data_IF_563458508840
#
_entry.id   IF_563458508840
#
_cell.length_a   1.000
_cell.length_b   1.000
_cell.length_c   1.000
_cell.angle_alpha   90.00
_cell.angle_beta   90.00
_cell.angle_gamma   90.00
#
_symmetry.space_group_name_H-M   'P 1'
#
loop_
_entity.id
_entity.type
_entity.pdbx_description
1 polymer ?
#
# COMPACT_ATOMS: atom_id res chain seq x y z
N UNK A 1 14.87 11.32 29.73
CA UNK A 1 14.75 9.77 28.92
C UNK A 1 14.60 10.02 27.71
N UNK A 2 15.79 8.86 27.25
CA UNK A 2 15.63 8.99 25.73
C UNK A 2 14.57 8.43 24.99
N UNK A 3 13.99 8.82 23.59
CA UNK A 3 13.43 8.40 23.31
C UNK A 3 13.35 6.79 22.44
N UNK A 4 12.71 5.84 22.82
CA UNK A 4 12.92 4.78 22.81
C UNK A 4 12.64 4.27 20.89
N UNK A 5 13.44 4.59 20.15
CA UNK A 5 13.34 4.36 18.81
C UNK A 5 11.78 3.53 18.16
N UNK A 6 11.33 3.71 18.16
CA UNK A 6 9.91 3.40 17.58
C UNK A 6 9.85 2.59 16.58
N UNK A 7 10.41 3.89 15.69
CA UNK A 7 11.24 3.50 13.96
C UNK A 7 11.80 2.61 13.78
N UNK A 8 12.53 1.37 14.74
CA UNK A 8 13.12 0.84 14.34
C UNK A 8 12.35 -1.01 14.54
N UNK A 9 11.18 -1.07 14.99
CA UNK A 9 10.31 -1.70 15.51
C UNK A 9 9.67 -2.18 14.19
N UNK A 10 8.74 -1.22 12.96
CA UNK A 10 7.57 -1.59 11.98
C UNK A 10 8.73 -2.18 11.36
N UNK A 11 10.71 -1.00 10.96
CA UNK A 11 11.20 -1.56 9.91
C UNK A 11 11.93 -2.99 10.27
N UNK A 12 12.21 -3.31 11.36
CA UNK A 12 12.52 -4.64 11.57
C UNK A 12 11.83 -5.86 11.00
N UNK A 13 10.05 -5.22 11.64
CA UNK A 13 8.83 -6.57 11.50
C UNK A 13 8.40 -6.34 10.19
N UNK A 14 8.96 -5.07 9.13
CA UNK A 14 8.84 -5.05 7.94
C UNK A 14 10.02 -6.50 7.05
N UNK A 15 11.28 -6.14 7.71
CA UNK A 15 12.00 -6.99 6.85
C UNK A 15 12.11 -8.64 7.40
N UNK A 16 11.49 -8.84 8.60
CA UNK A 16 10.69 -9.79 8.31
C UNK A 16 9.50 -10.49 7.82
N UNK A 17 8.71 -9.57 7.27
CA UNK A 17 7.97 -9.96 6.19
C UNK A 17 8.81 -10.51 4.86
N UNK A 18 9.60 -9.52 4.66
CA UNK A 18 10.15 -9.95 3.44
C UNK A 18 10.64 -10.86 3.27
N UNK A 19 11.50 -11.23 4.41
CA UNK A 19 12.34 -12.63 4.59
C UNK A 19 11.73 -13.56 4.24
N UNK A 20 10.41 -13.95 5.10
CA UNK A 20 9.31 -15.08 5.04
C UNK A 20 8.53 -15.10 3.90
N UNK A 21 8.25 -14.01 3.43
CA UNK A 21 7.69 -14.30 1.99
C UNK A 21 8.74 -14.88 0.86
N UNK A 22 9.92 -14.40 1.20
CA UNK A 22 11.17 -15.21 0.06
C UNK A 22 11.42 -16.87 0.21
N UNK A 23 11.20 -17.17 1.72
CA UNK A 23 11.39 -18.07 2.20
C UNK A 23 10.01 -19.07 1.62
N UNK A 24 8.55 -18.45 1.72
CA UNK A 24 7.55 -18.96 1.25
C UNK A 24 7.92 -19.22 0.05
N UNK A 25 8.07 -18.20 -0.90
CA UNK A 25 8.34 -18.54 -2.28
C UNK A 25 8.94 -19.56 -3.00
N UNK A 26 9.98 -19.61 -2.07
CA UNK A 26 11.12 -20.59 -2.47
C UNK A 26 10.62 -22.41 -2.36
N UNK A 27 10.27 -22.11 -0.95
CA UNK A 27 9.44 -22.98 -0.32
C UNK A 27 8.41 -23.85 -1.37
N UNK A 28 7.37 -23.08 -1.68
CA UNK A 28 6.48 -23.09 -3.15
C UNK A 28 7.40 -23.73 -4.10
N UNK A 29 8.47 -23.14 -4.93
CA UNK A 29 8.77 -23.72 -6.05
C UNK A 29 9.21 -25.33 -5.98
N UNK A 30 9.77 -25.27 -4.60
CA UNK A 30 10.08 -26.66 -4.30
C UNK A 30 9.34 -27.52 -3.72
N UNK A 31 7.90 -27.25 -3.77
CA UNK A 31 6.65 -27.92 -3.53
C UNK A 31 6.17 -28.28 -4.76
N UNK A 32 6.12 -27.10 -6.07
CA UNK A 32 5.89 -27.94 -7.20
C UNK A 32 6.51 -28.65 -7.76
N UNK A 33 7.77 -28.64 -7.44
CA UNK A 33 8.98 -29.60 -8.23
C UNK A 33 8.48 -30.95 -7.51
N UNK A 34 8.60 -31.17 -6.21
CA UNK A 34 8.02 -32.34 -5.88
C UNK A 34 6.64 -33.02 -6.57
N UNK A 35 5.84 -32.03 -6.41
CA UNK A 35 4.02 -32.47 -6.70
C UNK A 35 4.36 -33.38 -8.08
N UNK A 36 5.67 -32.25 -9.61
CA UNK A 36 5.51 -33.01 -10.14
C UNK A 36 6.27 -34.51 -10.56
N UNK A 37 7.20 -34.85 -9.41
CA UNK A 37 7.63 -35.94 -9.17
C UNK A 37 6.12 -36.98 -8.84
N UNK A 38 5.35 -36.78 -8.20
CA UNK A 38 4.42 -37.66 -7.96
C UNK A 38 3.44 -37.84 -8.72
N UNK A 39 3.39 -37.16 -9.81
CA UNK A 39 2.50 -37.28 -11.48
C UNK A 39 3.22 -38.11 -12.30
N UNK A 40 4.95 -37.77 -11.98
CA UNK A 40 6.08 -38.46 -13.04
C UNK A 40 5.69 -40.41 -12.26
N UNK A 41 5.76 -40.52 -11.27
CA UNK A 41 5.82 -41.53 -10.48
C UNK A 41 4.06 -42.71 -10.79
N UNK A 42 3.06 -41.25 -11.01
CA UNK A 42 1.99 -42.06 -11.09
C UNK A 42 1.95 -42.67 -12.58
N UNK A 43 2.65 -41.91 -13.65
CA UNK A 43 2.36 -41.77 -15.14
C UNK A 43 3.21 -43.10 -15.34
N UNK A 44 4.45 -43.47 -14.92
CA UNK A 44 5.44 -44.50 -14.73
C UNK A 44 5.03 -45.89 -14.00
N UNK A 45 4.13 -45.94 -12.85
CA UNK A 45 2.84 -46.54 -12.63
C UNK A 45 1.67 -47.34 -13.53
N UNK A 46 0.89 -46.20 -14.06
CA UNK A 46 -0.05 -46.26 -15.42
C UNK A 46 0.74 -47.39 -16.36
N UNK A 47 1.86 -46.52 -16.87
CA UNK A 47 2.49 -47.19 -18.04
C UNK A 47 3.18 -48.66 -18.44
N UNK A 48 3.47 -49.04 -16.64
CA UNK A 48 4.22 -50.39 -16.31
C UNK A 48 3.07 -51.10 -16.14
N UNK A 49 2.20 -51.07 -15.83
CA UNK A 49 0.57 -51.80 -15.43
C UNK A 49 0.10 -51.84 -16.85
N UNK A 50 -0.22 -51.13 -17.45
CA UNK A 50 -0.66 -51.01 -19.13
C UNK A 50 0.36 -51.99 -19.80
N UNK A 51 1.96 -51.75 -19.88
CA UNK A 51 2.32 -53.34 -20.65
C UNK A 51 2.21 -54.36 -20.01
N UNK A 52 1.95 -54.27 -18.34
CA UNK A 52 1.97 -55.52 -17.62
C UNK A 52 0.45 -56.89 -18.27
N UNK A 53 -0.25 -55.67 -18.42
CA UNK A 53 -1.51 -56.53 -18.46
C UNK A 53 -1.68 -56.61 -19.94
N UNK A 54 -1.18 -55.88 -21.18
CA UNK A 54 -0.85 -56.42 -22.31
C UNK A 54 -0.04 -57.95 -22.72
N UNK A 55 0.44 -57.91 -22.37
CA UNK A 55 1.44 -59.08 -22.22
C UNK A 55 0.34 -60.47 -21.24
N UNK A 56 -0.40 -60.51 -20.08
CA UNK A 56 -0.86 -61.16 -19.92
C UNK A 56 -2.34 -61.55 -20.55
N UNK A 57 -3.06 -60.46 -21.58
CA UNK A 57 -4.07 -60.20 -22.44
C UNK A 57 -3.51 -60.76 -23.52
N UNK A 58 -2.15 -60.38 -24.00
CA UNK A 58 -1.96 -61.47 -25.24
C UNK A 58 -1.83 -62.74 -25.46
N UNK A 59 -1.25 -63.62 -23.88
CA UNK A 59 -1.25 -64.97 -23.59
C UNK A 59 -2.84 -65.47 -23.82
N UNK A 60 -4.09 -64.57 -23.27
CA UNK A 60 -5.34 -65.12 -22.96
C UNK A 60 -5.75 -64.78 -24.50
N UNK A 61 -5.62 -64.42 -25.65
CA UNK A 61 -5.71 -63.95 -26.84
C UNK A 61 -5.47 -65.55 -27.65
N UNK A 62 -4.38 -65.52 -27.33
CA UNK A 62 -3.31 -66.56 -28.22
C UNK A 62 -4.08 -68.20 -27.93
N UNK A 63 -4.55 -68.02 -27.13
CA UNK A 63 -5.38 -69.51 -26.09
C UNK A 63 -7.28 -69.19 -26.88
N UNK A 64 -7.16 -68.70 -27.37
CA UNK A 64 -8.83 -68.07 -27.81
C UNK A 64 -8.49 -68.09 -29.25
N UNK A 65 -7.77 -67.34 -29.54
CA UNK A 65 -7.57 -67.67 -31.52
C UNK A 65 -7.21 -69.43 -31.65
N UNK A 66 -7.06 -69.45 -31.17
CA UNK A 66 -6.07 -71.31 -31.48
C UNK A 66 -7.52 -72.16 -31.20
N UNK A 67 -8.02 -71.78 -29.91
CA UNK A 67 -9.31 -72.79 -29.61
C UNK A 67 -10.27 -72.54 -30.98
N UNK A 68 -10.76 -71.79 -31.04
CA UNK A 68 -11.82 -70.71 -31.73
C UNK A 68 -11.69 -71.27 -33.48
N UNK A 69 -10.26 -71.34 -33.62
CA UNK A 69 -10.16 -72.25 -35.06
C UNK A 69 -9.72 -73.50 -35.01
N UNK A 70 -9.38 -74.12 -33.84
CA UNK A 70 -9.81 -76.03 -33.89
C UNK A 70 -11.27 -76.16 -34.48
N UNK A 71 -12.00 -75.29 -33.55
CA UNK A 71 -13.61 -75.28 -33.19
C UNK A 71 -13.98 -75.37 -34.50
N UNK A 72 -14.05 -73.95 -35.17
CA UNK A 72 -14.94 -73.40 -36.43
C UNK A 72 -13.90 -73.55 -37.84
N UNK A 73 -12.88 -74.10 -37.62
CA UNK A 73 -11.90 -73.85 -38.98
C UNK A 73 -11.54 -72.46 -39.84
N UNK A 74 -11.99 -71.79 -39.29
CA UNK A 74 -12.14 -70.14 -39.57
C UNK A 74 -10.41 -68.97 -39.75
N UNK A 75 -9.94 -69.32 -41.44
CA UNK A 75 -9.25 -68.95 -41.37
C UNK A 75 -8.45 -67.51 -40.58
N UNK A 76 -9.67 -66.88 -40.45
CA UNK A 76 -9.39 -65.49 -39.36
C UNK A 76 -8.23 -65.59 -38.24
N UNK A 77 -9.09 -66.23 -37.22
CA UNK A 77 -8.47 -66.93 -36.26
C UNK A 77 -7.32 -67.40 -36.35
N UNK A 78 -7.03 -67.90 -37.03
CA UNK A 78 -5.10 -67.87 -37.16
C UNK A 78 -4.43 -67.13 -37.69
N UNK A 79 -5.07 -66.11 -38.74
CA UNK A 79 -4.60 -65.01 -39.36
C UNK A 79 -4.28 -63.79 -37.82
N UNK A 80 -5.01 -63.81 -37.22
CA UNK A 80 -5.23 -62.86 -36.00
C UNK A 80 -4.04 -63.71 -34.90
N UNK A 81 -4.21 -64.97 -34.41
CA UNK A 81 -2.93 -65.76 -33.67
C UNK A 81 -1.68 -65.30 -34.17
N UNK A 82 -1.27 -65.15 -35.44
CA UNK A 82 0.05 -64.84 -36.25
C UNK A 82 0.38 -63.46 -35.82
N UNK A 83 -0.70 -62.93 -36.43
CA UNK A 83 -0.74 -61.65 -35.67
C UNK A 83 -0.25 -61.01 -34.18
N UNK A 84 -0.57 -61.59 -33.53
CA UNK A 84 -0.92 -61.33 -32.02
C UNK A 84 0.82 -61.58 -31.63
N UNK A 85 0.99 -62.45 -32.14
CA UNK A 85 2.91 -62.81 -32.00
C UNK A 85 3.44 -62.02 -32.55
N UNK A 86 3.40 -61.86 -34.11
CA UNK A 86 4.19 -60.67 -34.59
C UNK A 86 4.11 -59.32 -33.68
N UNK A 87 3.03 -58.71 -33.41
CA UNK A 87 3.38 -57.82 -32.57
C UNK A 87 4.13 -57.77 -31.24
N UNK A 88 3.80 -58.97 -30.48
CA UNK A 88 4.75 -59.02 -29.35
C UNK A 88 6.16 -59.15 -29.93
N UNK A 89 6.80 -60.34 -30.26
CA UNK A 89 7.82 -60.19 -31.33
C UNK A 89 8.73 -59.03 -31.94
N UNK A 90 7.90 -57.43 -31.74
CA UNK A 90 7.81 -56.43 -32.57
C UNK A 90 8.39 -57.24 -34.24
N UNK A 91 7.28 -57.50 -34.74
CA UNK A 91 7.63 -57.65 -35.88
C UNK A 91 6.40 -56.69 -36.86
N UNK A 92 5.67 -56.60 -36.33
CA UNK A 92 4.17 -55.92 -36.35
C UNK A 92 4.50 -54.22 -35.54
N UNK A 93 3.81 -53.20 -36.01
CA UNK A 93 3.88 -52.37 -35.00
C UNK A 93 2.47 -52.74 -34.70
N UNK A 94 2.44 -52.92 -32.92
CA UNK A 94 0.89 -52.10 -32.06
C UNK A 94 0.08 -51.04 -32.31
N UNK A 95 -0.97 -51.54 -32.27
CA UNK A 95 -2.06 -50.88 -32.26
C UNK A 95 -2.14 -49.66 -31.35
N UNK A 96 -3.05 -48.38 -31.80
CA UNK A 96 -2.55 -47.12 -31.59
C UNK A 96 -3.08 -46.94 -30.30
N UNK A 97 -4.70 -47.71 -30.16
CA UNK A 97 -5.40 -48.06 -29.10
C UNK A 97 -5.75 -49.09 -28.65
N UNK A 98 -4.75 -50.03 -28.78
CA UNK A 98 -4.82 -51.25 -27.87
C UNK A 98 -5.41 -51.32 -26.68
N UNK A 99 -7.07 -50.75 -26.66
CA UNK A 99 -7.69 -51.34 -25.51
C UNK A 99 -7.79 -52.59 -25.30
N UNK A 100 -8.00 -52.83 -23.88
CA UNK A 100 -8.54 -54.41 -22.90
C UNK A 100 -9.03 -55.21 -24.00
N UNK A 101 -10.48 -54.78 -25.34
CA UNK A 101 -10.95 -55.37 -26.09
C UNK A 101 -10.37 -54.94 -27.57
N UNK A 102 -9.40 -54.64 -27.70
CA UNK A 102 -8.92 -54.63 -29.58
C UNK A 102 -9.20 -55.91 -30.27
N UNK A 103 -8.81 -57.42 -29.86
CA UNK A 103 -9.00 -58.38 -30.24
C UNK A 103 -10.48 -58.64 -30.94
N UNK A 104 -11.35 -58.38 -29.78
CA UNK A 104 -13.07 -58.43 -29.57
C UNK A 104 -13.24 -57.69 -30.54
N UNK A 105 -12.90 -56.23 -30.90
CA UNK A 105 -13.47 -55.28 -31.61
C UNK A 105 -13.18 -56.01 -33.03
N UNK A 106 -11.77 -56.33 -33.56
CA UNK A 106 -11.51 -57.07 -34.45
C UNK A 106 -12.03 -57.88 -35.15
N UNK A 107 -11.98 -59.12 -34.31
CA UNK A 107 -13.47 -60.50 -34.10
C UNK A 107 -14.62 -59.95 -34.55
N UNK A 108 -15.50 -58.53 -33.81
CA UNK A 108 -16.69 -58.86 -34.41
C UNK A 108 -17.01 -57.96 -35.80
N UNK A 109 -16.12 -57.02 -36.29
CA UNK A 109 -16.36 -55.77 -36.82
C UNK A 109 -15.15 -55.12 -37.90
N UNK A 110 -14.04 -56.00 -37.70
CA UNK A 110 -12.80 -55.03 -38.34
C UNK A 110 -12.71 -54.14 -37.83
N UNK A 111 -12.82 -53.79 -36.57
CA UNK A 111 -12.74 -52.34 -36.43
C UNK A 111 -11.47 -51.73 -35.47
N UNK A 112 -10.41 -52.22 -36.88
CA UNK A 112 -8.70 -51.49 -36.53
C UNK A 112 -9.07 -50.38 -36.02
N UNK A 113 -8.23 -50.47 -35.08
CA UNK A 113 -7.22 -49.28 -35.01
C UNK A 113 -5.96 -48.70 -35.77
N UNK A 114 -5.80 -47.60 -36.31
CA UNK A 114 -4.45 -47.53 -36.78
C UNK A 114 -3.46 -48.18 -36.15
N UNK A 115 -2.25 -48.45 -37.28
CA UNK A 115 -1.32 -49.08 -36.91
C UNK A 115 -0.22 -47.90 -35.92
N UNK A 116 0.47 -48.49 -34.87
CA UNK A 116 1.81 -47.67 -34.46
C UNK A 116 2.68 -47.11 -35.27
N UNK A 117 3.38 -46.37 -35.17
CA UNK A 117 4.74 -46.04 -35.48
C UNK A 117 6.08 -46.49 -35.91
N UNK A 118 5.94 -47.37 -34.24
CA UNK A 118 7.08 -48.19 -34.74
C UNK A 118 6.79 -49.75 -33.97
N UNK A 119 7.39 -50.77 -34.84
CA UNK A 119 7.68 -52.24 -33.98
C UNK A 119 8.47 -52.63 -33.57
N UNK A 120 8.13 -52.36 -31.91
CA UNK A 120 9.25 -52.71 -30.78
C UNK A 120 8.34 -53.93 -30.11
N UNK A 121 9.52 -54.59 -29.75
CA UNK A 121 8.86 -55.93 -28.56
C UNK A 121 8.66 -55.49 -27.42
N UNK A 122 7.52 -56.39 -26.88
CA UNK A 122 6.88 -56.04 -25.86
C UNK A 122 7.94 -55.57 -24.45
N UNK A 123 8.62 -56.64 -24.75
CA UNK A 123 9.85 -56.79 -23.60
C UNK A 123 10.82 -55.93 -23.61
N UNK A 124 10.97 -55.46 -24.87
CA UNK A 124 11.84 -53.80 -24.90
C UNK A 124 11.23 -52.62 -24.77
N UNK A 125 10.08 -52.67 -25.28
CA UNK A 125 8.87 -51.08 -24.38
C UNK A 125 9.52 -51.40 -22.64
N UNK A 126 8.81 -52.56 -22.04
CA UNK A 126 8.85 -52.86 -20.60
C UNK A 126 10.76 -52.38 -20.39
N UNK A 127 11.74 -52.83 -21.25
CA UNK A 127 12.67 -52.27 -20.67
C UNK A 127 13.32 -50.67 -20.48
N UNK A 128 12.36 -50.28 -21.29
CA UNK A 128 12.52 -48.55 -21.94
C UNK A 128 11.53 -47.90 -20.14
N UNK A 129 10.39 -48.68 -19.88
CA UNK A 129 9.76 -47.99 -18.88
C UNK A 129 10.10 -47.97 -17.24
N UNK A 130 11.48 -48.60 -17.76
CA UNK A 130 12.27 -48.77 -16.67
C UNK A 130 12.29 -50.11 -15.46
N UNK A 131 11.88 -51.45 -15.87
CA UNK A 131 11.47 -52.37 -14.96
C UNK A 131 12.73 -52.86 -14.64
N UNK A 132 12.96 -53.60 -13.59
CA UNK A 132 14.54 -53.91 -12.77
C UNK A 132 14.69 -55.41 -13.16
N UNK A 133 15.46 -55.98 -13.64
CA UNK A 133 16.41 -56.89 -13.80
C UNK A 133 15.70 -58.46 -13.13
N UNK A 134 15.61 -58.06 -11.95
CA UNK A 134 14.73 -59.41 -11.14
C UNK A 134 13.13 -59.50 -11.90
N UNK A 135 12.39 -58.32 -12.20
CA UNK A 135 10.88 -57.86 -12.40
C UNK A 135 11.19 -58.61 -13.54
N UNK A 136 11.99 -58.40 -14.87
CA UNK A 136 12.92 -59.18 -16.06
C UNK A 136 12.63 -60.02 -16.08
N UNK A 137 13.19 -60.92 -15.15
CA UNK A 137 13.60 -62.71 -15.04
C UNK A 137 12.07 -63.12 -15.43
N UNK A 138 10.91 -62.93 -14.15
CA UNK A 138 9.59 -63.23 -14.36
C UNK A 138 9.11 -63.58 -15.44
N UNK A 139 9.25 -62.42 -16.46
CA UNK A 139 8.46 -61.76 -17.76
C UNK A 139 9.39 -62.61 -19.22
N UNK A 140 10.80 -63.36 -18.97
CA UNK A 140 11.48 -63.70 -19.70
C UNK A 140 11.34 -65.51 -19.77
N UNK A 141 10.55 -65.58 -18.53
CA UNK A 141 10.12 -67.21 -17.93
C UNK A 141 9.22 -67.06 -18.88
N UNK A 142 8.13 -66.26 -18.40
CA UNK A 142 6.88 -66.36 -19.01
C UNK A 142 6.84 -66.76 -20.74
N UNK A 143 7.48 -65.50 -21.19
CA UNK A 143 8.11 -65.55 -23.36
C UNK A 143 8.42 -67.22 -23.09
N UNK A 144 9.37 -67.59 -22.21
CA UNK A 144 9.97 -68.78 -23.21
C UNK A 144 9.17 -69.75 -23.11
N UNK A 145 8.10 -70.44 -22.01
CA UNK A 145 7.29 -71.21 -21.37
C UNK A 145 5.91 -70.85 -22.78
N UNK A 146 5.73 -69.64 -22.97
CA UNK A 146 4.64 -69.46 -24.12
C UNK A 146 4.75 -69.69 -25.50
N UNK A 147 6.39 -69.68 -25.48
CA UNK A 147 7.33 -69.73 -26.91
C UNK A 147 7.14 -71.40 -26.84
N UNK A 148 6.98 -72.07 -26.42
CA UNK A 148 6.91 -73.74 -26.24
C UNK A 148 5.47 -74.29 -26.65
N UNK A 149 4.71 -73.52 -25.83
CA UNK A 149 3.10 -73.44 -25.88
C UNK A 149 2.95 -73.84 -27.09
N UNK A 150 2.99 -72.53 -28.23
CA UNK A 150 2.76 -72.45 -29.60
C UNK A 150 2.91 -72.91 -30.39
N UNK A 151 4.05 -74.13 -30.17
CA UNK A 151 4.54 -75.62 -30.56
C UNK A 151 3.45 -76.34 -30.58
N UNK A 152 2.61 -76.76 -29.25
CA UNK A 152 1.59 -77.49 -29.34
C UNK A 152 0.49 -77.13 -30.18
N UNK A 153 0.52 -75.26 -29.96
CA UNK A 153 -0.60 -75.01 -30.78
C UNK A 153 -0.54 -74.91 -32.24
N UNK A 154 0.49 -74.85 -33.03
CA UNK A 154 0.64 -74.80 -34.19
C UNK A 154 0.57 -76.34 -34.92
N UNK A 155 1.35 -77.37 -33.72
CA UNK A 155 0.70 -78.73 -34.11
C UNK A 155 -1.16 -79.15 -34.23
N UNK A 156 -2.03 -78.44 -32.94
CA UNK A 156 -3.29 -78.84 -33.14
C UNK A 156 -3.49 -78.08 -34.48
N UNK A 157 -3.54 -76.92 -35.08
CA UNK A 157 -3.46 -76.16 -36.22
C UNK A 157 -3.27 -76.77 -37.42
N UNK A 158 -2.58 -77.46 -37.58
CA UNK A 158 -1.67 -78.11 -38.69
C UNK A 158 -2.61 -79.46 -38.87
N UNK A 159 -3.20 -80.20 -37.66
CA UNK A 159 -4.07 -81.55 -38.07
C UNK A 159 -5.42 -81.01 -38.22
N UNK A 160 -5.94 -79.94 -38.53
CA UNK A 160 -7.34 -79.23 -39.10
C UNK A 160 -6.70 -79.52 -40.34
N UNK A 161 -5.72 -79.00 -40.73
CA UNK A 161 -5.46 -78.45 -41.88
C UNK A 161 -4.92 -79.75 -43.21
N UNK A 162 -4.32 -80.94 -42.04
CA UNK A 162 -3.79 -81.66 -42.94
C UNK A 162 -4.84 -83.09 -43.83
N UNK A 163 -5.76 -82.38 -43.97
CA UNK A 163 -7.10 -83.37 -44.67
C UNK A 163 -7.95 -82.00 -45.08
N UNK A 164 -8.77 -81.93 -46.20
CA UNK A 164 -10.14 -81.40 -46.89
C UNK A 164 -10.93 -82.46 -47.42
N UNK A 165 -11.87 -82.55 -46.91
CA UNK A 165 -12.72 -81.59 -45.47
C UNK A 165 -12.04 -82.21 -44.23
N UNK A 166 -11.38 -81.43 -43.22
CA UNK A 166 -10.80 -82.10 -42.10
C UNK A 166 -12.09 -83.05 -41.26
N UNK A 167 -10.80 -84.06 -40.96
CA UNK A 167 -11.87 -85.51 -40.03
C UNK A 167 -12.25 -85.56 -38.59
N UNK A 168 -13.47 -85.41 -38.12
CA UNK A 168 -13.64 -85.76 -36.98
C UNK A 168 -12.65 -86.21 -36.06
N UNK A 169 -11.78 -87.20 -36.38
CA UNK A 169 -10.88 -87.72 -35.63
C UNK A 169 -9.69 -86.65 -35.29
N UNK A 170 -9.55 -85.96 -36.27
CA UNK A 170 -8.50 -84.94 -36.77
C UNK A 170 -8.88 -83.50 -35.37
N UNK A 171 -10.00 -83.37 -35.78
CA UNK A 171 -10.73 -82.41 -34.70
C UNK A 171 -10.88 -82.80 -33.57
N UNK A 172 -10.55 -83.72 -33.09
CA UNK A 172 -10.97 -84.27 -32.06
C UNK A 172 -9.62 -84.48 -31.30
N UNK A 173 -8.90 -84.95 -32.09
CA UNK A 173 -7.47 -84.83 -31.61
C UNK A 173 -6.75 -83.15 -31.15
N UNK A 174 -6.68 -82.65 -32.16
CA UNK A 174 -6.77 -80.91 -32.09
C UNK A 174 -7.20 -80.65 -30.85
N UNK A 175 -8.39 -80.86 -30.68
CA UNK A 175 -9.43 -80.28 -29.56
C UNK A 175 -8.49 -80.66 -28.21
N UNK A 176 -8.79 -82.19 -28.08
CA UNK A 176 -7.76 -83.06 -26.66
C UNK A 176 -6.36 -81.92 -26.59
N UNK A 177 -5.49 -81.92 -27.58
CA UNK A 177 -4.58 -81.06 -27.06
C UNK A 177 -4.33 -79.76 -26.67
N UNK A 178 -5.46 -79.16 -26.91
CA UNK A 178 -5.86 -77.29 -26.22
C UNK A 178 -6.65 -77.62 -24.82
N UNK A 179 -7.30 -78.59 -24.44
CA UNK A 179 -7.83 -78.77 -23.08
C UNK A 179 -7.48 -79.88 -22.13
N UNK A 180 -6.58 -81.10 -22.58
CA UNK A 180 -5.56 -81.70 -21.77
C UNK A 180 -5.05 -80.84 -20.77
N UNK A 181 -4.68 -81.14 -19.09
CA UNK A 181 -4.19 -81.27 -18.22
C UNK A 181 -2.98 -80.49 -18.51
N UNK A 182 -2.19 -81.27 -19.51
CA UNK A 182 -0.42 -80.86 -20.07
C UNK A 182 -0.49 -79.62 -20.41
N UNK A 183 -1.68 -79.26 -21.41
CA UNK A 183 -1.76 -77.55 -21.95
C UNK A 183 -2.56 -76.51 -20.80
N UNK A 184 -2.95 -77.18 -19.99
CA UNK A 184 -3.51 -76.77 -19.12
C UNK A 184 -2.23 -76.04 -17.78
N UNK A 185 -1.43 -77.13 -17.46
CA UNK A 185 -0.25 -76.97 -16.87
C UNK A 185 1.11 -75.89 -17.70
N UNK A 186 0.86 -75.75 -18.60
CA UNK A 186 1.59 -74.78 -19.65
C UNK A 186 1.31 -73.80 -19.54
N UNK A 187 -0.08 -73.73 -19.68
CA UNK A 187 -0.67 -71.97 -19.77
C UNK A 187 -0.48 -71.41 -17.71
N UNK A 188 -0.71 -72.39 -16.55
CA UNK A 188 -0.49 -72.24 -15.85
C UNK A 188 1.39 -71.38 -15.62
N UNK A 189 2.23 -72.34 -16.44
CA UNK A 189 3.73 -71.82 -16.33
C UNK A 189 3.82 -70.05 -17.24
N UNK A 190 2.90 -70.14 -17.61
CA UNK A 190 3.05 -68.67 -18.48
C UNK A 190 2.52 -67.78 -17.37
N UNK A 191 1.11 -67.95 -16.93
CA UNK A 191 0.58 -66.81 -16.24
C UNK A 191 1.30 -66.86 -14.51
N UNK A 192 2.05 -67.79 -14.48
CA UNK A 192 2.53 -67.92 -12.55
C UNK A 192 3.31 -66.64 -12.94
N UNK A 193 4.26 -66.48 -13.47
CA UNK A 193 5.60 -65.71 -13.69
C UNK A 193 4.89 -64.01 -13.68
N UNK A 194 3.58 -63.89 -14.52
CA UNK A 194 3.35 -63.34 -15.41
C UNK A 194 2.93 -62.21 -13.79
N UNK A 195 2.00 -63.20 -12.78
CA UNK A 195 1.21 -62.57 -11.66
C UNK A 195 2.21 -62.18 -10.79
N UNK A 196 3.32 -63.14 -10.43
CA UNK A 196 4.74 -62.83 -9.68
C UNK A 196 5.30 -61.94 -10.00
N UNK A 197 5.11 -61.32 -10.93
CA UNK A 197 5.92 -60.02 -11.74
C UNK A 197 5.03 -58.79 -11.58
N UNK A 198 3.77 -58.95 -11.71
CA UNK A 198 2.92 -58.26 -11.89
C UNK A 198 3.17 -57.13 -10.34
N UNK A 199 2.51 -58.46 -8.86
CA UNK A 199 2.75 -58.01 -7.81
C UNK A 199 4.09 -57.51 -7.03
N UNK A 200 5.19 -57.66 -7.89
CA UNK A 200 6.59 -56.94 -7.92
C UNK A 200 6.33 -55.43 -8.10
N UNK A 201 6.13 -55.06 -9.23
CA UNK A 201 5.92 -53.72 -10.02
C UNK A 201 4.82 -53.46 -9.21
N UNK A 202 3.75 -53.97 -8.84
CA UNK A 202 2.53 -53.22 -8.22
C UNK A 202 3.37 -52.44 -6.97
N UNK A 203 4.34 -53.62 -6.21
CA UNK A 203 4.46 -53.03 -4.82
C UNK A 203 5.92 -51.82 -5.19
N UNK A 204 6.96 -52.42 -6.09
CA UNK A 204 8.00 -51.24 -6.43
C UNK A 204 7.15 -49.91 -6.97
N UNK A 205 6.47 -49.95 -7.65
CA UNK A 205 6.00 -48.69 -8.23
C UNK A 205 4.66 -47.63 -7.09
N UNK A 206 3.75 -48.52 -6.40
CA UNK A 206 3.27 -48.04 -5.21
C UNK A 206 4.08 -47.07 -4.18
N UNK A 207 5.53 -48.02 -4.02
CA UNK A 207 6.21 -47.35 -3.28
C UNK A 207 6.62 -46.37 -3.52
N UNK A 208 7.43 -46.05 -4.41
CA UNK A 208 7.64 -44.65 -5.83
C UNK A 208 7.04 -43.49 -5.41
N UNK A 209 5.52 -44.14 -5.55
CA UNK A 209 4.61 -43.08 -5.69
C UNK A 209 4.09 -42.71 -3.99
N UNK A 210 4.22 -43.22 -3.28
CA UNK A 210 4.03 -43.34 -1.93
C UNK A 210 5.29 -42.49 -1.09
N UNK A 211 6.38 -42.41 -1.70
CA UNK A 211 7.52 -41.36 -1.32
C UNK A 211 7.71 -40.41 -1.67
N UNK A 212 7.02 -40.53 -3.45
CA UNK A 212 6.82 -38.72 -3.66
C UNK A 212 5.88 -38.37 -2.87
N UNK A 213 4.54 -38.61 -2.93
CA UNK A 213 3.29 -38.05 -2.21
C UNK A 213 3.79 -37.46 -0.67
N UNK A 214 4.88 -38.37 0.70
CA UNK A 214 5.44 -38.10 1.67
C UNK A 214 5.90 -36.82 2.01
N UNK A 215 7.02 -37.11 0.33
CA UNK A 215 8.07 -35.75 0.10
C UNK A 215 7.00 -34.70 -0.04
N UNK A 216 6.05 -34.47 -1.17
CA UNK A 216 5.69 -33.71 -1.19
C UNK A 216 4.55 -33.11 -0.44
N UNK A 217 4.23 -33.62 0.75
CA UNK A 217 3.02 -33.36 1.73
C UNK A 217 4.20 -32.91 2.72
N UNK A 218 5.35 -33.35 3.48
CA UNK A 218 6.20 -32.33 4.20
C UNK A 218 6.55 -31.04 3.83
N UNK A 219 6.61 -31.14 2.73
CA UNK A 219 7.23 -29.82 2.41
C UNK A 219 6.01 -28.86 1.86
N UNK A 220 4.39 -29.40 1.75
CA UNK A 220 3.26 -28.71 1.58
C UNK A 220 2.96 -28.44 3.10
N UNK A 221 3.40 -28.93 4.30
CA UNK A 221 3.52 -28.75 5.46
C UNK A 221 4.09 -27.40 6.00
N UNK A 222 5.41 -27.64 5.74
CA UNK A 222 6.45 -26.14 5.30
C UNK A 222 5.73 -25.14 4.87
N UNK A 223 5.13 -25.33 3.74
CA UNK A 223 4.47 -24.19 2.89
C UNK A 223 3.97 -23.45 3.69
N UNK A 224 2.89 -24.54 4.43
CA UNK A 224 1.73 -23.70 5.11
C UNK A 224 2.49 -23.11 6.67
N UNK A 225 3.07 -23.69 7.00
CA UNK A 225 3.65 -23.14 7.93
C UNK A 225 4.44 -21.74 7.99
N UNK A 226 5.05 -21.42 6.35
CA UNK A 226 5.10 -20.29 6.35
C UNK A 226 4.44 -19.35 5.80
N UNK A 227 3.12 -19.79 5.26
CA UNK A 227 1.94 -18.74 5.50
C UNK A 227 1.87 -18.33 6.20
N UNK A 228 1.40 -19.45 7.22
CA UNK A 228 1.09 -18.70 8.65
C UNK A 228 1.65 -18.25 9.11
N UNK A 229 3.15 -18.04 9.31
CA UNK A 229 3.85 -17.32 9.96
C UNK A 229 3.96 -15.52 9.08
N UNK A 230 3.87 -15.83 7.86
CA UNK A 230 4.30 -14.83 6.86
C UNK A 230 2.48 -13.72 7.48
N UNK A 231 1.75 -14.27 7.77
CA UNK A 231 0.48 -13.11 8.30
C UNK A 231 0.76 -12.89 9.42
N UNK A 232 1.20 -13.89 10.11
CA UNK A 232 1.83 -12.94 11.83
C UNK A 232 2.75 -12.13 11.63
N UNK A 233 3.57 -12.10 10.38
CA UNK A 233 4.63 -10.79 10.23
C UNK A 233 4.08 -9.95 10.22
N UNK A 234 3.28 -9.70 8.91
CA UNK A 234 2.25 -8.82 8.49
C UNK A 234 1.16 -8.38 9.33
N UNK A 235 0.70 -9.25 10.41
CA UNK A 235 0.18 -8.72 11.46
C UNK A 235 0.71 -7.82 12.51
N UNK A 236 2.51 -8.34 12.90
CA UNK A 236 2.81 -7.65 13.72
C UNK A 236 3.62 -6.19 13.12
N UNK A 237 3.90 -6.20 11.59
CA UNK A 237 3.94 -5.37 11.07
C UNK A 237 3.30 -3.99 11.25
N UNK A 238 1.80 -4.62 10.45
CA UNK A 238 0.28 -3.41 10.97
C UNK A 238 0.33 -3.25 12.42
N UNK A 239 0.65 -3.55 13.43
CA UNK A 239 0.57 -3.02 14.95
C UNK A 239 1.37 -2.30 15.43
N UNK A 240 2.88 -2.63 14.52
CA UNK A 240 4.13 -1.48 15.52
C UNK A 240 3.98 -0.83 14.54
N UNK A 241 3.34 -0.41 12.82
CA UNK A 241 3.15 1.14 12.49
C UNK A 241 1.44 1.75 12.98
N UNK A 242 0.87 1.44 13.39
CA UNK A 242 -0.09 1.83 14.48
C UNK A 242 0.67 2.22 15.77
N UNK A 243 1.21 1.52 16.48
CA UNK A 243 1.88 2.23 17.98
C UNK A 243 2.72 3.13 17.75
N UNK A 244 3.37 3.00 16.64
CA UNK A 244 4.48 4.14 15.96
C UNK A 244 3.54 5.36 15.79
N UNK A 245 2.72 4.83 14.97
CA UNK A 245 1.29 6.13 14.76
C UNK A 245 0.56 7.33 15.47
N UNK A 246 0.28 6.16 16.30
CA UNK A 246 -0.66 6.04 17.96
C UNK A 246 -1.87 6.65 17.44
N UNK A 247 -2.42 5.84 15.68
CA UNK A 247 -4.00 6.19 15.45
C UNK A 247 -3.74 5.20 13.80
N UNK A 248 -4.94 5.19 12.91
CA UNK A 248 -5.29 4.78 11.83
C UNK A 248 -3.93 5.81 11.07
N UNK A 249 -3.88 5.19 9.70
CA UNK A 249 -3.24 6.40 8.56
C UNK A 249 -4.40 7.74 8.03
N UNK A 250 -5.84 7.25 8.25
CA UNK A 250 -6.40 8.14 7.94
C UNK A 250 -6.95 9.19 8.98
N UNK A 251 -7.33 8.49 9.95
CA UNK A 251 -6.97 9.89 11.00
C UNK A 251 -5.86 10.66 11.59
N UNK A 252 -4.65 10.33 10.95
CA UNK A 252 -3.88 11.06 11.15
C UNK A 252 -3.32 12.27 9.86
N UNK A 253 -4.48 11.19 8.78
CA UNK A 253 -4.07 13.04 7.41
C UNK A 253 -5.12 13.46 7.84
N UNK A 254 -6.20 13.15 8.36
CA UNK A 254 -7.27 14.02 8.49
C UNK A 254 -6.92 14.54 10.17
N UNK A 255 -6.31 14.80 10.59
CA UNK A 255 -5.74 15.61 11.56
C UNK A 255 -4.42 16.66 11.41
N UNK A 256 -3.67 16.06 10.39
CA UNK A 256 -2.68 17.02 9.64
C UNK A 256 -3.19 17.92 8.62
N UNK A 257 -4.64 17.62 7.87
CA UNK A 257 -5.36 18.57 6.99
C UNK A 257 -5.67 19.36 7.77
N UNK A 258 -6.40 18.96 8.71
CA UNK A 258 -7.15 20.11 9.38
C UNK A 258 -6.31 21.44 10.33
N UNK A 259 -4.94 20.98 10.46
CA UNK A 259 -3.92 21.36 11.07
C UNK A 259 -3.62 22.59 9.94
N UNK A 260 -2.78 22.17 8.96
CA UNK A 260 -2.83 22.64 7.57
C UNK A 260 -3.95 24.08 7.15
N UNK A 261 -5.09 23.71 7.52
CA UNK A 261 -6.24 25.27 7.20
C UNK A 261 -5.97 26.05 8.37
N UNK A 262 -5.53 25.44 9.65
CA UNK A 262 -5.21 26.59 10.40
C UNK A 262 -6.25 26.24 11.73
N UNK A 263 -6.79 25.14 11.85
CA UNK A 263 -7.83 25.09 12.71
C UNK A 263 -7.20 24.01 13.91
N UNK A 264 -6.85 25.07 14.97
CA UNK A 264 -6.01 24.70 16.06
C UNK A 264 -6.76 24.75 17.13
N UNK A 265 -8.45 24.47 17.15
CA UNK A 265 -9.49 24.86 18.12
C UNK A 265 -9.69 23.08 18.61
N UNK A 266 -9.74 22.32 17.52
CA UNK A 266 -10.43 20.86 17.70
C UNK A 266 -8.93 20.17 18.11
N UNK A 267 -9.06 19.69 19.48
CA UNK A 267 -7.81 18.92 20.51
C UNK A 267 -8.06 17.12 19.33
N UNK A 268 -6.74 17.46 19.08
CA UNK A 268 -6.67 15.70 18.50
C UNK A 268 -6.41 14.82 19.89
N UNK A 269 -7.32 13.88 19.95
CA UNK A 269 -7.40 13.02 20.89
C UNK A 269 -5.80 11.86 21.01
N UNK A 270 -5.47 12.11 21.79
CA UNK A 270 -4.31 10.64 21.80
C UNK A 270 -4.54 9.57 23.19
N UNK A 271 -4.64 8.30 22.61
CA UNK A 271 -4.76 6.96 23.84
C UNK A 271 -3.60 7.29 24.69
N UNK A 272 -4.56 6.74 25.78
CA UNK A 272 -3.81 6.97 27.05
C UNK A 272 -1.85 5.73 26.76
N UNK A 273 -0.93 6.25 27.22
CA UNK A 273 0.12 5.77 26.53
C UNK A 273 0.53 5.86 25.16
N UNK A 274 0.51 6.97 24.51
CA UNK A 274 0.20 7.03 22.92
C UNK A 274 1.01 8.60 22.86
N UNK A 275 1.43 9.14 24.19
CA UNK A 275 2.17 10.66 23.97
C UNK A 275 3.44 11.06 23.20
N UNK A 276 4.14 9.72 23.30
CA UNK A 276 5.49 9.55 22.37
C UNK A 276 5.19 8.60 20.80
N UNK A 277 4.30 8.73 20.26
CA UNK A 277 3.90 8.38 19.07
C UNK A 277 3.36 9.69 18.41
N UNK A 278 3.68 9.03 16.65
CA UNK A 278 3.47 10.53 15.79
C UNK A 278 2.20 11.50 16.26
N UNK A 279 1.04 10.78 16.44
CA UNK A 279 -0.12 11.61 16.94
C UNK A 279 0.28 12.38 18.04
N UNK A 280 0.92 11.92 19.25
CA UNK A 280 1.49 12.45 19.78
C UNK A 280 1.96 13.95 20.23
N UNK A 281 2.78 13.91 19.26
CA UNK A 281 3.84 15.15 18.72
C UNK A 281 2.80 15.66 18.12
N UNK A 282 2.38 15.12 17.14
CA UNK A 282 1.35 16.56 16.65
C UNK A 282 -0.01 16.89 17.25
N UNK A 283 -0.29 16.55 18.38
CA UNK A 283 -0.92 16.97 19.48
C UNK A 283 -0.17 17.63 20.64
N UNK A 284 0.69 17.69 20.83
CA UNK A 284 1.86 18.55 21.76
C UNK A 284 1.92 20.11 20.30
N UNK A 285 2.24 19.54 19.53
CA UNK A 285 2.45 20.57 18.43
C UNK A 285 0.93 21.75 17.91
N UNK A 286 -0.31 21.06 17.69
CA UNK A 286 -1.54 21.65 18.16
C UNK A 286 -1.57 22.72 19.20
N UNK A 287 -1.51 21.59 20.21
CA UNK A 287 -1.80 22.88 21.47
C UNK A 287 -0.55 23.79 21.29
N UNK A 288 0.72 24.01 21.17
CA UNK A 288 1.43 25.17 21.35
C UNK A 288 0.86 25.76 20.00
N UNK A 289 0.94 25.67 18.85
CA UNK A 289 0.02 26.71 18.06
C UNK A 289 -1.46 27.53 18.20
N UNK A 290 -2.63 26.58 18.93
CA UNK A 290 -3.09 27.14 19.40
C UNK A 290 -2.94 28.16 20.83
N UNK A 291 -1.99 27.88 21.00
CA UNK A 291 -1.72 28.90 22.28
C UNK A 291 -0.68 30.32 21.43
N UNK A 292 0.09 29.99 21.14
CA UNK A 292 0.50 31.12 19.72
C UNK A 292 -0.24 31.78 19.16
N UNK A 293 -1.95 31.22 18.70
CA UNK A 293 -3.01 31.96 17.62
C UNK A 293 -3.69 32.50 19.17
N UNK A 294 -3.75 32.40 20.60
CA UNK A 294 -4.30 33.09 21.52
C UNK A 294 -3.50 34.04 21.40
N UNK A 295 -2.15 34.19 22.01
CA UNK A 295 -1.12 35.01 22.02
C UNK A 295 -0.82 36.44 20.89
N UNK A 296 -1.11 35.66 19.96
CA UNK A 296 -1.02 36.63 18.88
C UNK A 296 -2.28 37.93 18.79
N UNK A 297 -3.51 36.87 19.14
CA UNK A 297 -4.60 37.82 19.06
C UNK A 297 -4.94 38.76 19.89
N UNK A 298 -4.04 38.49 21.36
CA UNK A 298 -4.14 39.37 22.44
C UNK A 298 -2.95 40.22 21.60
N UNK A 299 -1.92 40.22 21.47
CA UNK A 299 -0.87 41.39 20.88
C UNK A 299 -1.38 42.02 20.02
N UNK A 300 -2.51 41.57 18.83
CA UNK A 300 -3.02 42.26 17.74
C UNK A 300 -4.09 42.93 19.00
N UNK A 301 -4.80 42.58 19.61
CA UNK A 301 -6.04 43.68 20.40
C UNK A 301 -5.08 44.16 21.22
N UNK A 302 -4.10 44.36 21.69
CA UNK A 302 -2.90 45.27 22.72
C UNK A 302 -2.53 46.62 21.61
N UNK A 303 -1.78 46.51 20.47
CA UNK A 303 -1.93 47.47 19.50
C UNK A 303 -2.85 48.06 19.39
N UNK A 304 -4.31 47.61 18.84
CA UNK A 304 -4.84 47.75 18.78
C UNK A 304 -5.13 49.50 19.88
N UNK A 305 -5.94 49.37 20.96
CA UNK A 305 -5.71 49.86 22.16
C UNK A 305 -4.51 50.50 22.60
N UNK A 306 -3.63 50.48 21.78
CA UNK A 306 -2.27 51.17 21.95
C UNK A 306 -2.26 52.38 21.32
N UNK A 307 -2.63 52.02 19.74
CA UNK A 307 -2.92 52.99 18.93
C UNK A 307 -4.31 54.26 19.04
N UNK A 308 -5.31 53.56 19.53
CA UNK A 308 -6.51 53.94 20.07
C UNK A 308 -5.83 55.42 21.18
N UNK A 309 -5.47 55.14 21.91
CA UNK A 309 -4.94 55.61 23.73
C UNK A 309 -3.75 56.59 22.75
N UNK A 310 -3.06 56.76 22.13
CA UNK A 310 -1.57 57.01 21.28
C UNK A 310 -2.68 58.63 20.63
N UNK A 311 -3.57 57.83 19.72
CA UNK A 311 -4.43 59.09 18.96
C UNK A 311 -4.64 60.08 19.85
N UNK A 312 -5.83 59.39 20.83
CA UNK A 312 -6.48 60.75 21.68
C UNK A 312 -5.33 61.37 22.61
N UNK A 313 -3.80 60.67 23.17
CA UNK A 313 -2.49 61.45 23.66
C UNK A 313 -2.23 62.69 22.48
N UNK A 314 -1.95 62.47 21.08
CA UNK A 314 -1.87 63.37 19.81
C UNK A 314 -3.15 64.46 20.03
N UNK A 315 -4.08 63.92 19.75
CA UNK A 315 -4.92 64.83 19.55
C UNK A 315 -5.12 66.07 20.95
N UNK A 316 -4.90 65.39 22.41
CA UNK A 316 -4.76 66.19 23.54
C UNK A 316 -3.89 67.18 23.07
N UNK A 317 -2.63 66.68 23.08
CA UNK A 317 -1.82 67.28 22.73
C UNK A 317 -1.52 68.54 21.99
N UNK A 318 -1.76 67.78 20.56
CA UNK A 318 -1.95 69.30 19.69
C UNK A 318 -3.20 70.49 20.34
N UNK A 319 -4.11 69.91 20.57
CA UNK A 319 -5.23 70.93 21.48
C UNK A 319 -4.40 71.99 22.47
N UNK A 320 -3.43 71.15 23.29
CA UNK A 320 -2.64 71.92 24.46
C UNK A 320 -1.37 72.56 23.79
N UNK A 321 -0.98 72.31 22.38
CA UNK A 321 -0.11 73.18 21.65
C UNK A 321 -1.14 74.34 21.08
N UNK A 322 -2.29 74.17 20.56
CA UNK A 322 -2.72 75.19 19.91
C UNK A 322 -3.42 76.30 20.81
N UNK A 323 -3.76 75.82 22.00
CA UNK A 323 -3.92 76.87 22.82
C UNK A 323 -2.75 77.77 23.93
N UNK A 324 -1.43 76.86 23.92
CA UNK A 324 -0.48 77.50 23.94
C UNK A 324 0.07 78.79 23.31
N UNK A 325 0.19 78.46 21.80
CA UNK A 325 0.31 79.12 20.65
C UNK A 325 -0.76 80.43 20.65
N UNK A 326 -1.91 79.85 20.76
CA UNK A 326 -2.73 81.44 20.51
C UNK A 326 -2.47 82.60 22.30
N UNK A 327 -2.02 81.86 23.11
CA UNK A 327 -2.11 82.45 24.43
C UNK A 327 -0.35 83.14 24.64
N UNK A 328 0.28 82.65 23.50
CA UNK A 328 1.71 83.34 22.95
C UNK A 328 1.65 84.65 22.23
N UNK A 329 0.87 84.14 21.36
CA UNK A 329 0.12 85.31 20.16
C UNK A 329 -0.64 86.43 21.00
N UNK A 330 -1.47 86.25 22.13
CA UNK A 330 -2.28 87.14 22.98
C UNK A 330 -1.26 88.23 23.92
N UNK A 331 0.33 86.96 24.26
CA UNK A 331 0.78 88.40 25.35
C UNK A 331 1.93 88.77 24.41
N UNK A 332 2.22 88.57 23.10
CA UNK A 332 3.09 89.14 22.17
C UNK A 332 1.97 90.36 21.47
N UNK A 333 0.68 90.41 21.66
CA UNK A 333 0.13 91.29 21.18
C UNK A 333 0.20 92.75 22.34
N UNK A 334 -0.12 91.91 23.37
CA UNK A 334 -0.28 92.99 24.14
C UNK A 334 1.14 93.75 24.54
N UNK A 335 2.26 93.10 24.86
CA UNK A 335 3.59 93.14 24.89
C UNK A 335 4.21 94.43 24.12
N UNK A 336 3.52 94.25 22.59
CA UNK A 336 3.59 95.25 21.78
C UNK A 336 3.06 96.38 21.63
N UNK A 337 1.79 96.07 22.17
CA UNK A 337 0.90 97.20 22.86
C UNK A 337 1.16 98.18 23.77
N UNK A 338 1.85 97.18 24.95
CA UNK A 338 2.28 97.88 26.26
C UNK A 338 3.75 98.95 25.74
N UNK A 339 4.39 98.15 24.39
CA UNK A 339 5.77 99.25 24.83
C UNK A 339 5.50 100.61 23.77
N UNK A 340 4.42 100.24 22.57
CA UNK A 340 4.19 101.53 21.84
C UNK A 340 3.14 102.37 22.76
N UNK A 341 2.44 101.79 23.36
CA UNK A 341 1.37 102.57 24.67
C UNK A 341 2.62 103.28 25.37
N UNK A 342 3.47 102.98 25.90
CA UNK A 342 4.52 103.58 27.10
C UNK A 342 5.62 105.19 26.28
N UNK A 343 5.89 104.40 24.80
CA UNK A 343 6.69 105.25 24.02
C UNK A 343 5.51 106.67 23.92
N UNK A 344 5.01 106.09 22.99
CA UNK A 344 3.73 107.26 22.36
C UNK A 344 2.92 108.00 23.30
N UNK A 345 3.00 107.18 24.81
CA UNK A 345 2.08 108.11 25.69
C UNK A 345 2.83 109.06 26.40
N UNK A 346 4.30 108.39 26.13
CA UNK A 346 5.54 109.47 26.68
C UNK A 346 5.25 110.88 25.78
N UNK A 347 5.49 110.33 24.34
CA UNK A 347 5.44 111.34 23.39
C UNK A 347 4.53 112.49 23.24
N UNK A 348 3.26 111.54 23.49
CA UNK A 348 1.80 112.90 23.52
C UNK A 348 1.95 113.48 24.86
N UNK A 349 2.42 112.77 26.42
CA UNK A 349 2.17 113.80 27.29
C UNK A 349 3.42 115.03 27.29
N UNK A 350 4.22 115.27 26.76
CA UNK A 350 4.91 116.45 26.49
C UNK A 350 4.52 117.52 25.67
N UNK A 351 4.02 117.47 24.44
CA UNK A 351 3.57 118.90 24.31
C UNK A 351 2.15 119.09 24.48
N UNK A 352 1.42 117.87 25.08
CA UNK A 352 0.25 118.65 26.10
C UNK A 352 0.26 119.09 26.96
N UNK A 353 1.66 118.71 27.68
CA UNK A 353 1.92 119.44 29.01
C UNK A 353 2.71 120.98 28.48
N UNK A 354 3.14 121.05 27.63
CA UNK A 354 3.68 122.28 27.28
C UNK A 354 2.37 123.24 26.42
N UNK A 355 1.20 122.60 26.07
CA UNK A 355 -0.01 123.11 25.81
C UNK A 355 -0.84 123.79 27.19
N UNK A 356 -0.51 123.24 27.89
CA UNK A 356 -1.25 123.34 29.27
C UNK A 356 -0.44 124.33 30.23
N UNK A 357 0.96 124.30 29.99
CA UNK A 357 1.85 125.42 30.40
C UNK A 357 1.29 126.87 29.79
N UNK A 358 1.71 126.72 28.42
CA UNK A 358 1.14 128.03 28.04
C UNK A 358 -0.57 128.22 28.15
N UNK A 359 -1.19 127.51 28.10
CA UNK A 359 -2.81 127.92 28.54
C UNK A 359 -3.13 128.68 29.71
N UNK A 360 -1.55 127.72 31.15
CA UNK A 360 -1.54 128.62 32.15
C UNK A 360 -0.95 129.89 32.22
N UNK A 361 0.07 129.99 31.66
CA UNK A 361 0.63 131.40 31.26
C UNK A 361 0.01 132.36 30.14
N UNK A 362 -1.31 132.06 29.51
CA UNK A 362 -1.93 132.97 29.06
C UNK A 362 -3.40 133.32 30.11
N UNK A 363 -3.58 132.71 30.54
CA UNK A 363 -4.50 132.71 31.79
C UNK A 363 -4.13 134.15 32.60
N UNK A 364 -2.80 133.45 33.26
CA UNK A 364 -1.38 135.08 33.90
C UNK A 364 -1.76 136.00 33.30
N UNK A 365 -1.38 135.95 31.97
CA UNK A 365 -0.99 137.77 31.42
C UNK A 365 -1.92 138.20 30.93
N UNK A 366 -2.88 137.30 30.58
CA UNK A 366 -4.53 137.86 30.47
C UNK A 366 -5.53 138.19 31.52
N UNK A 367 -4.94 138.45 32.58
CA UNK A 367 -6.15 138.72 33.58
C UNK A 367 -7.49 139.48 33.55
N UNK A 368 -6.95 140.34 32.47
CA UNK A 368 -8.10 141.34 32.02
C UNK A 368 -9.12 141.35 30.87
N UNK A 369 -8.52 139.43 30.06
CA UNK A 369 -9.35 139.53 29.11
C UNK A 369 -10.69 139.40 29.05
N UNK A 370 -11.55 139.97 27.85
CA UNK A 370 -12.85 139.35 27.37
C UNK A 370 -13.27 138.46 27.87
N UNK A 371 -14.54 137.68 28.38
CA UNK A 371 -15.25 136.92 28.94
C UNK A 371 -14.89 135.13 27.89
N UNK A 372 -14.81 136.03 25.96
CA UNK A 372 -14.84 134.62 24.93
C UNK A 372 -13.22 134.07 25.21
N UNK A 373 -12.39 134.91 25.09
CA UNK A 373 -10.82 134.49 24.96
C UNK A 373 -11.01 133.88 26.57
N UNK A 374 -11.62 134.09 27.63
CA UNK A 374 -11.65 132.95 28.68
C UNK A 374 -11.85 131.53 28.73
N UNK A 375 -13.45 131.58 28.17
CA UNK A 375 -14.20 130.76 27.69
C UNK A 375 -13.24 129.64 27.00
N UNK A 376 -12.67 130.22 26.08
CA UNK A 376 -11.68 129.24 24.94
C UNK A 376 -10.75 128.84 25.52
N UNK A 377 -9.67 129.70 26.63
CA UNK A 377 -9.17 129.13 27.37
C UNK A 377 -8.79 127.96 28.41
N UNK A 378 -10.43 128.26 28.82
CA UNK A 378 -10.56 126.93 29.68
C UNK A 378 -11.63 125.67 28.89
N UNK A 379 -11.94 125.93 27.73
CA UNK A 379 -12.09 124.62 26.51
C UNK A 379 -10.68 124.18 26.31
N UNK A 380 -9.81 124.73 25.81
CA UNK A 380 -8.16 123.95 25.69
C UNK A 380 -7.80 123.65 27.10
N UNK A 381 -8.04 123.99 28.06
CA UNK A 381 -7.26 123.21 29.30
C UNK A 381 -8.06 122.45 29.26
N UNK A 382 -9.40 121.87 29.51
CA UNK A 382 -10.25 120.85 29.54
C UNK A 382 -10.04 119.75 28.62
N UNK A 383 -9.82 120.23 27.43
CA UNK A 383 -9.56 119.40 26.21
C UNK A 383 -7.90 118.30 26.49
N UNK A 384 -7.00 119.48 27.17
CA UNK A 384 -5.68 118.82 27.26
C UNK A 384 -5.63 118.08 28.13
N UNK A 385 -6.21 118.44 29.64
CA UNK A 385 -6.48 117.09 30.75
C UNK A 385 -7.31 116.28 30.09
N UNK A 386 -8.61 116.03 29.62
CA UNK A 386 -8.88 114.99 28.98
C UNK A 386 -7.79 114.17 28.14
N UNK A 387 -7.35 114.94 27.35
CA UNK A 387 -6.45 114.13 26.24
C UNK A 387 -5.24 112.88 27.18
N UNK A 388 -5.14 114.02 28.17
CA UNK A 388 -3.92 113.26 29.13
C UNK A 388 -4.66 112.37 30.17
N UNK A 389 -6.03 112.45 30.65
CA UNK A 389 -6.64 110.96 31.48
C UNK A 389 -6.75 110.19 30.06
N UNK A 390 -6.87 110.30 28.55
CA UNK A 390 -7.27 108.94 27.82
C UNK A 390 -6.04 108.44 27.58
N UNK A 391 -4.94 109.22 27.44
CA UNK A 391 -3.57 108.96 27.43
C UNK A 391 -2.90 108.06 28.44
N UNK A 392 -3.36 108.46 29.69
CA UNK A 392 -3.46 107.59 31.28
C UNK A 392 -3.82 106.45 31.35
N UNK A 393 -5.09 106.57 31.10
CA UNK A 393 -6.08 105.32 30.71
C UNK A 393 -5.73 104.14 29.84
N UNK A 394 -5.15 104.34 28.97
CA UNK A 394 -4.25 103.66 27.63
C UNK A 394 -3.61 102.97 28.27
N UNK A 395 -1.95 103.98 28.96
CA UNK A 395 -1.00 103.28 29.24
C UNK A 395 -1.36 102.24 31.25
N UNK A 396 -2.24 102.63 31.67
CA UNK A 396 -3.04 101.71 33.07
C UNK A 396 -2.98 100.63 32.16
N UNK A 397 -4.40 100.70 31.09
CA UNK A 397 -4.34 99.47 30.69
C UNK A 397 -3.37 98.77 30.05
N UNK A 398 -2.61 99.52 29.71
CA UNK A 398 -1.30 98.37 28.85
C UNK A 398 -0.19 98.08 30.30
N UNK A 399 -0.05 98.52 30.66
CA UNK A 399 0.54 98.15 32.12
C UNK A 399 0.32 97.15 32.71
N UNK A 400 0.45 95.72 32.72
CA UNK A 400 0.30 94.71 33.65
C UNK A 400 1.29 94.66 34.62
N UNK A 401 0.18 95.21 35.75
CA UNK A 401 0.47 95.21 37.02
C UNK A 401 0.70 93.87 37.44
N UNK A 402 1.75 93.07 37.84
CA UNK A 402 2.39 91.97 38.18
C UNK A 402 1.79 91.81 39.66
N UNK A 403 1.06 91.39 40.45
CA UNK A 403 0.52 91.12 41.96
C UNK A 403 1.83 90.64 42.52
N UNK A 404 1.74 91.08 43.68
CA UNK A 404 2.70 90.88 44.84
C UNK A 404 2.00 90.38 45.45
N UNK A 405 1.67 88.83 45.98
CA UNK A 405 1.33 88.23 46.76
C UNK A 405 2.30 88.13 47.92
N UNK A 406 1.45 89.03 49.26
CA UNK A 406 2.01 88.62 50.77
C UNK A 406 1.23 87.40 50.98
N UNK A 407 2.37 87.04 52.22
CA UNK A 407 1.73 85.55 53.05
C UNK A 407 1.02 85.98 54.42
N UNK A 408 0.39 85.33 54.26
CA UNK A 408 -0.50 85.49 55.78
C UNK A 408 0.25 84.67 56.50
N UNK A 409 1.14 85.04 57.90
CA UNK A 409 1.09 84.01 58.62
C UNK A 409 0.13 83.88 60.06
#
# INVERSE_FOLDING_TARGET
MSPKNSLSEFSRDLWLTLGTFVVAAITFGFYAYLEKQVDHANELRLQSYLLADELRHSSDDLTRMVRTYVATGDPLSKKHYQEILDIRDGKKPRPVAANDIYWDLVLADDQRTGPGKQAIPLLELMRQVGFTESEFAGLAKAKANSDVLTRTEFAAMALIESTEPTTDANRLLATRMLYDESYHQAKYGIMHPISEFQQQMDQRTLGAVRAAENSAALVRAVLIAFCLLLAYTLYRAYWALRATLGCSVDELQGSIVRLGNGDFSTNIPVAEGMENSVLGWLSATQLNLAQLDVERKQAEESILKLNEELESKVLERTQQLLAAQEELVRKEKLSILGQLSGSVGHELRNPLGVMSNAVYFLKMVLSDADETTREYLDIIKKEIDNSLRIITDLLDFARTRTPQFKAVT
#
